data_IF_263609429850
#
_entry.id   IF_263609429850
#
_cell.length_a   1.000
_cell.length_b   1.000
_cell.length_c   1.000
_cell.angle_alpha   90.00
_cell.angle_beta   90.00
_cell.angle_gamma   90.00
#
_symmetry.space_group_name_H-M   'P 1'
#
loop_
_entity.id
_entity.type
_entity.pdbx_description
1 polymer ?
#
# COMPACT_ATOMS: atom_id res chain seq x y z
N UNK A 1 9.66 -28.80 4.74
CA UNK A 1 8.64 -28.13 5.01
C UNK A 1 8.66 -26.24 4.53
N UNK A 2 7.05 -25.85 3.94
CA UNK A 2 7.54 -24.85 3.07
C UNK A 2 6.70 -23.96 4.67
N UNK A 3 7.06 -22.80 4.30
CA UNK A 3 6.43 -21.59 5.31
C UNK A 3 5.15 -20.89 4.72
N UNK A 4 4.16 -20.80 6.18
CA UNK A 4 2.97 -20.08 5.00
C UNK A 4 3.54 -18.79 5.27
N UNK A 5 2.86 -18.31 4.38
CA UNK A 5 2.67 -16.42 4.31
C UNK A 5 1.32 -16.39 3.59
N UNK A 6 0.77 -15.12 3.97
CA UNK A 6 0.21 -14.51 3.18
C UNK A 6 0.40 -13.11 2.46
N UNK A 7 -0.89 -12.74 1.46
CA UNK A 7 -0.39 -12.01 0.37
C UNK A 7 -2.28 -11.22 0.65
N UNK A 8 -1.79 -10.33 1.43
CA UNK A 8 -3.65 -9.41 1.02
C UNK A 8 -3.85 -9.31 -0.43
N UNK A 9 -5.09 -9.35 -0.10
CA UNK A 9 -6.01 -9.10 -1.67
C UNK A 9 -6.87 -7.54 -1.40
N UNK A 10 -6.52 -6.47 -1.93
CA UNK A 10 -7.21 -5.60 -2.17
C UNK A 10 -8.52 -5.26 -3.41
N UNK A 11 -9.31 -4.78 -3.13
CA UNK A 11 -10.58 -4.56 -4.30
C UNK A 11 -10.38 -3.34 -5.05
N UNK A 12 -10.23 -3.30 -5.99
CA UNK A 12 -10.44 -1.64 -6.69
C UNK A 12 -11.12 -2.21 -7.96
N UNK A 13 -11.33 -0.68 -8.47
CA UNK A 13 -12.93 -0.66 -9.44
C UNK A 13 -11.77 -0.46 -10.69
N UNK A 14 -10.75 0.08 -10.63
CA UNK A 14 -9.71 0.38 -12.32
C UNK A 14 -8.45 -0.47 -11.74
N UNK A 15 -7.94 -1.63 -12.15
CA UNK A 15 -7.01 -2.18 -12.27
C UNK A 15 -5.77 -1.21 -12.66
N UNK A 16 -5.84 -0.11 -13.54
CA UNK A 16 -4.60 0.71 -14.57
C UNK A 16 -4.44 1.64 -13.46
N UNK A 17 -5.77 2.22 -13.08
CA UNK A 17 -5.33 3.62 -11.63
C UNK A 17 -4.49 2.60 -10.79
N UNK A 18 -4.96 1.73 -10.09
CA UNK A 18 -4.91 1.42 -9.21
C UNK A 18 -2.92 1.01 -9.16
N UNK A 19 -2.89 0.10 -10.02
CA UNK A 19 -1.15 0.22 -10.75
C UNK A 19 -0.68 1.06 -10.77
N UNK A 20 -1.19 2.63 -11.34
CA UNK A 20 -0.11 4.10 -11.36
C UNK A 20 -0.35 4.19 -9.97
N UNK A 21 -1.26 3.89 -8.57
CA UNK A 21 -0.66 4.71 -7.58
C UNK A 21 0.23 3.52 -6.84
N UNK A 22 0.36 2.20 -6.93
CA UNK A 22 0.79 1.69 -6.40
C UNK A 22 2.15 1.16 -6.75
N UNK A 23 2.61 1.55 -8.20
CA UNK A 23 3.67 1.84 -8.40
C UNK A 23 4.41 2.30 -8.58
N UNK A 24 3.90 3.63 -9.54
CA UNK A 24 4.25 4.83 -9.51
C UNK A 24 4.48 5.85 -8.49
N UNK A 25 3.36 6.28 -7.18
CA UNK A 25 3.39 7.02 -6.44
C UNK A 25 3.78 6.17 -5.10
N UNK A 26 3.57 4.91 -4.53
CA UNK A 26 3.92 4.29 -3.79
C UNK A 26 5.38 3.53 -3.73
N UNK A 27 5.78 3.11 -5.14
CA UNK A 27 7.07 2.21 -5.50
C UNK A 27 7.12 1.18 -5.56
N UNK A 28 5.88 0.23 -5.54
CA UNK A 28 6.09 -0.93 -5.43
C UNK A 28 5.98 -1.31 -7.22
N UNK A 29 6.35 -2.12 -7.22
CA UNK A 29 7.10 -3.29 -8.92
C UNK A 29 6.51 -4.35 -8.71
N UNK A 30 5.59 -3.94 -10.57
CA UNK A 30 4.48 -5.49 -10.90
C UNK A 30 5.46 -6.65 -10.91
N UNK A 31 4.57 -7.71 -10.04
CA UNK A 31 5.35 -8.72 -10.19
C UNK A 31 4.65 -9.64 -11.36
N UNK A 32 3.51 -9.93 -11.46
CA UNK A 32 2.62 -10.21 -12.35
C UNK A 32 1.28 -9.71 -12.43
N UNK A 33 0.84 -9.85 -13.62
CA UNK A 33 -0.49 -9.72 -13.95
C UNK A 33 -1.15 -10.83 -14.40
N UNK A 34 -2.81 -10.91 -14.75
CA UNK A 34 -3.69 -11.78 -15.38
C UNK A 34 -4.80 -10.92 -16.23
N UNK A 35 -4.85 -11.62 -17.55
CA UNK A 35 -5.58 -10.50 -18.46
C UNK A 35 -6.74 -11.62 -19.11
N UNK A 36 -8.19 -11.47 -19.08
CA UNK A 36 -8.63 -12.16 -19.73
C UNK A 36 -9.24 -11.10 -21.20
N UNK A 37 -9.69 -11.65 -21.99
CA UNK A 37 -10.68 -10.31 -23.25
C UNK A 37 -9.62 -9.22 -23.22
N UNK A 38 -8.86 -9.71 -23.25
CA UNK A 38 -7.84 -8.37 -23.39
C UNK A 38 -7.69 -6.56 -22.26
N UNK A 39 -8.49 -7.55 -20.83
CA UNK A 39 -8.69 -6.91 -19.85
C UNK A 39 -7.77 -7.32 -18.73
N UNK A 40 -6.69 -6.33 -18.13
CA UNK A 40 -6.33 -6.72 -16.79
C UNK A 40 -7.09 -7.06 -15.62
N UNK A 41 -7.28 -8.21 -15.39
CA UNK A 41 -7.61 -8.23 -13.82
C UNK A 41 -7.36 -8.49 -12.50
N UNK A 42 -6.07 -8.67 -12.14
CA UNK A 42 -5.50 -9.18 -11.41
C UNK A 42 -3.85 -8.54 -11.37
N UNK A 43 -3.44 -8.09 -10.21
CA UNK A 43 -2.02 -7.95 -10.68
C UNK A 43 -1.70 -8.13 -9.23
N UNK A 44 -0.35 -8.58 -9.12
CA UNK A 44 0.46 -8.64 -7.37
C UNK A 44 1.72 -7.55 -7.67
N UNK A 45 1.52 -6.39 -6.67
CA UNK A 45 2.91 -5.65 -7.14
C UNK A 45 3.18 -5.92 -5.89
N UNK A 46 4.96 -5.65 -5.38
CA UNK A 46 5.68 -5.63 -4.25
C UNK A 46 6.48 -4.92 -4.14
N UNK A 47 7.22 -4.42 -2.71
CA UNK A 47 7.99 -3.69 -2.59
C UNK A 47 9.01 -4.50 -1.41
N UNK A 48 10.08 -4.40 -1.29
CA UNK A 48 11.25 -5.03 0.32
C UNK A 48 10.14 -6.44 0.69
N UNK A 49 10.04 -7.32 -0.09
CA UNK A 49 9.30 -8.18 0.59
C UNK A 49 7.29 -8.22 0.68
N UNK A 50 6.95 -7.02 0.90
CA UNK A 50 5.65 -6.71 1.03
C UNK A 50 4.99 -6.94 -0.51
N UNK A 51 4.25 -8.11 -0.52
CA UNK A 51 3.21 -8.80 -1.45
C UNK A 51 1.98 -8.34 -1.57
N UNK A 52 1.37 -7.72 -2.35
CA UNK A 52 -0.07 -7.25 -2.22
C UNK A 52 -1.16 -7.37 -3.71
N UNK A 53 -2.00 -8.35 -3.63
CA UNK A 53 -2.30 -8.74 -5.12
C UNK A 53 -4.00 -7.47 -5.17
N UNK A 54 -4.01 -7.06 -6.32
CA UNK A 54 -4.81 -6.34 -6.52
C UNK A 54 -5.54 -6.60 -7.56
N UNK A 55 -6.99 -6.84 -7.41
CA UNK A 55 -8.17 -7.11 -8.57
C UNK A 55 -9.42 -6.61 -8.36
N UNK A 56 -10.05 -6.34 -9.89
CA UNK A 56 -11.04 -5.64 -9.61
C UNK A 56 -12.02 -6.58 -10.19
N UNK A 57 -12.44 -7.46 -9.88
CA UNK A 57 -12.87 -8.56 -10.31
C UNK A 57 -14.50 -8.43 -9.55
N UNK A 58 -14.30 -7.87 -8.67
CA UNK A 58 -15.72 -7.41 -7.58
C UNK A 58 -15.27 -5.98 -6.90
N UNK A 59 -15.81 -5.07 -8.39
CA UNK A 59 -16.06 -4.02 -7.90
C UNK A 59 -16.83 -3.35 -6.66
N UNK A 60 -17.95 -3.90 -6.40
CA UNK A 60 -18.49 -3.79 -5.58
C UNK A 60 -17.98 -4.34 -4.14
N UNK A 61 -16.46 -4.61 -3.82
CA UNK A 61 -15.99 -4.31 -2.56
C UNK A 61 -14.68 -3.56 -2.65
N UNK A 62 -14.63 -2.96 -3.67
CA UNK A 62 -13.91 -1.92 -3.80
C UNK A 62 -13.71 -0.77 -2.68
N UNK A 63 -12.45 -0.42 -2.04
CA UNK A 63 -12.27 0.57 -1.12
C UNK A 63 -12.46 0.96 0.29
N UNK A 64 -12.93 -0.72 0.83
CA UNK A 64 -12.72 -0.96 2.24
C UNK A 64 -11.79 -1.68 2.67
N UNK A 65 -10.73 -2.08 2.34
CA UNK A 65 -9.58 -2.75 2.57
C UNK A 65 -9.00 -1.95 3.45
N UNK A 66 -8.27 -2.84 4.22
CA UNK A 66 -6.98 -1.85 5.30
C UNK A 66 -6.05 -2.70 5.53
N UNK A 67 -4.61 -2.47 5.25
CA UNK A 67 -3.92 -3.14 5.81
C UNK A 67 -2.59 -2.56 6.77
N UNK A 68 -1.98 -3.08 7.34
CA UNK A 68 -0.57 -2.29 8.20
C UNK A 68 0.61 -2.98 7.38
N UNK A 69 1.67 -1.79 6.67
CA UNK A 69 2.54 -2.32 6.47
C UNK A 69 3.47 -1.73 7.32
N UNK A 70 4.46 -2.64 8.06
CA UNK A 70 5.72 -2.44 9.23
C UNK A 70 6.97 -2.70 8.33
N UNK A 71 7.59 -1.20 8.43
CA UNK A 71 9.38 -1.12 7.99
C UNK A 71 9.65 -0.12 9.66
N UNK A 72 10.82 -0.46 9.11
CA UNK A 72 11.84 0.09 10.10
C UNK A 72 11.80 1.46 10.39
N UNK A 73 11.77 2.22 11.83
CA UNK A 73 11.60 3.01 11.85
C UNK A 73 12.46 3.77 11.49
N UNK A 74 13.83 3.57 11.06
CA UNK A 74 14.48 4.41 10.21
C UNK A 74 14.24 4.83 8.96
N UNK A 75 13.78 3.82 8.25
CA UNK A 75 13.29 4.03 6.93
C UNK A 75 12.49 4.75 6.84
N UNK A 76 11.70 5.13 7.84
CA UNK A 76 10.53 6.12 7.67
C UNK A 76 10.69 7.01 7.17
N UNK A 77 11.62 8.46 7.24
CA UNK A 77 11.26 9.79 6.90
C UNK A 77 11.50 9.52 5.21
N UNK A 78 12.90 8.62 4.77
CA UNK A 78 13.07 8.66 3.39
C UNK A 78 11.62 8.25 2.79
N UNK A 79 10.82 7.18 3.10
CA UNK A 79 9.92 6.73 2.29
C UNK A 79 8.61 7.99 2.42
N UNK A 80 8.29 8.39 3.52
CA UNK A 80 7.64 9.40 3.56
C UNK A 80 8.30 10.59 2.62
N UNK A 81 9.27 10.81 2.96
CA UNK A 81 9.79 11.92 1.60
C UNK A 81 9.31 11.51 0.09
N UNK A 82 9.64 10.46 -0.09
CA UNK A 82 9.17 9.75 -1.85
C UNK A 82 7.97 9.56 -1.77
N UNK A 83 6.62 9.43 -0.56
CA UNK A 83 5.40 9.35 -0.66
C UNK A 83 5.13 10.87 -1.50
N UNK A 84 5.39 12.31 -0.16
CA UNK A 84 4.97 13.18 -0.35
C UNK A 84 5.56 13.77 -2.17
N UNK A 85 6.90 13.24 -2.32
CA UNK A 85 7.40 13.98 -3.56
C UNK A 85 6.80 13.35 -5.02
N UNK A 86 5.83 12.09 -4.47
CA UNK A 86 4.82 11.41 -5.48
C UNK A 86 4.05 11.82 -5.87
N UNK A 87 3.33 12.84 -4.71
CA UNK A 87 1.87 13.67 -4.68
C UNK A 87 1.16 12.23 -3.87
N UNK A 88 1.39 11.45 -3.13
CA UNK A 88 0.51 10.41 -2.13
C UNK A 88 -0.49 11.35 -1.03
N UNK A 89 -1.18 11.56 -1.17
CA UNK A 89 -1.35 12.13 0.25
C UNK A 89 -1.44 11.41 1.82
N UNK A 90 -1.07 12.21 2.43
CA UNK A 90 -0.52 11.45 4.03
C UNK A 90 -1.23 12.00 5.19
N UNK A 91 -2.13 11.16 5.97
CA UNK A 91 -2.85 11.44 6.88
C UNK A 91 -1.93 11.07 8.04
N UNK A 92 -1.90 11.08 9.40
CA UNK A 92 -0.93 10.93 10.34
C UNK A 92 -2.62 10.70 11.32
N UNK A 93 -1.71 9.52 11.93
CA UNK A 93 -3.23 9.22 12.75
C UNK A 93 -2.38 8.46 13.98
N UNK A 94 -3.41 7.89 15.25
CA UNK A 94 -2.69 7.23 16.25
C UNK A 94 -3.42 6.07 16.41
N UNK A 95 -2.67 5.09 17.01
CA UNK A 95 -3.29 3.59 16.44
C UNK A 95 -2.98 3.11 18.63
N UNK A 96 -3.05 3.96 19.17
CA UNK A 96 -1.45 4.11 20.20
C UNK A 96 -0.56 4.08 20.23
N UNK A 97 -0.08 4.47 19.08
CA UNK A 97 1.16 5.05 18.73
C UNK A 97 1.03 5.89 17.44
N UNK A 98 2.63 6.68 16.73
CA UNK A 98 1.62 7.27 15.81
C UNK A 98 1.75 6.13 14.53
N UNK A 99 0.83 6.80 13.57
CA UNK A 99 0.49 6.13 12.70
C UNK A 99 0.67 6.89 11.01
N UNK A 100 1.34 6.42 9.98
CA UNK A 100 1.00 7.29 8.84
C UNK A 100 0.40 6.46 7.80
N UNK A 101 -0.83 6.93 7.74
CA UNK A 101 -1.92 6.39 6.61
C UNK A 101 -2.06 6.92 5.15
N UNK A 102 -1.87 6.30 4.27
CA UNK A 102 -2.27 6.27 3.09
C UNK A 102 -3.46 5.75 2.22
N UNK A 103 -4.07 6.22 1.44
CA UNK A 103 -5.11 6.06 0.97
C UNK A 103 -5.33 5.83 -0.34
N UNK A 104 -6.00 4.46 -1.11
CA UNK A 104 -5.49 4.05 -2.34
C UNK A 104 -7.01 4.99 -3.44
N UNK A 105 -6.80 4.99 -4.33
CA UNK A 105 -7.64 5.77 -5.26
C UNK A 105 -9.38 5.39 -4.81
N UNK A 106 -9.30 4.12 -4.47
CA UNK A 106 -10.58 3.33 -4.24
C UNK A 106 -10.70 3.52 -2.62
N UNK A 107 -10.00 3.94 -1.84
CA UNK A 107 -10.30 3.86 -0.67
C UNK A 107 -9.60 2.65 0.39
N UNK A 108 -8.91 2.20 -0.22
CA UNK A 108 -8.38 1.09 0.55
C UNK A 108 -7.15 1.92 1.65
N UNK A 109 -7.14 1.53 2.64
CA UNK A 109 -6.10 2.15 3.71
C UNK A 109 -4.83 1.55 3.40
N UNK A 110 -3.71 2.14 3.74
CA UNK A 110 -2.25 1.70 4.04
C UNK A 110 -2.04 2.42 5.08
N UNK A 111 -1.66 1.77 6.00
CA UNK A 111 -0.99 2.08 7.67
C UNK A 111 0.46 1.67 7.69
N UNK A 112 1.12 2.70 7.99
CA UNK A 112 2.84 2.69 8.13
C UNK A 112 2.81 2.83 9.33
N UNK A 113 3.96 2.44 10.34
CA UNK A 113 4.50 3.52 11.49
C UNK A 113 4.51 4.58 11.36
N UNK A 114 4.17 5.76 12.13
CA UNK A 114 4.44 7.03 12.03
C UNK A 114 5.77 7.57 12.55
N UNK A 115 6.24 8.45 12.61
CA UNK A 115 7.11 9.21 13.37
C UNK A 115 6.41 10.21 14.51
N UNK A 116 6.84 9.00 15.58
CA UNK A 116 6.30 10.02 16.36
C UNK A 116 7.73 11.13 17.42
N UNK A 117 6.66 11.65 18.40
CA UNK A 117 7.61 12.77 18.96
C UNK A 117 9.49 12.32 19.46
N UNK A 118 9.23 10.55 20.13
CA UNK A 118 10.06 9.97 20.29
C UNK A 118 11.04 9.57 18.99
N UNK A 119 10.44 9.34 18.47
CA UNK A 119 11.35 9.17 17.31
C UNK A 119 11.69 10.32 16.64
N UNK A 120 11.85 11.28 16.99
CA UNK A 120 12.11 12.80 16.55
C UNK A 120 13.16 13.10 17.81
N UNK A 121 12.89 12.40 18.82
CA UNK A 121 14.16 12.73 19.92
C UNK A 121 13.02 13.86 20.66
N UNK A 122 12.13 13.69 20.98
CA UNK A 122 11.71 14.51 21.68
C UNK A 122 10.80 13.51 22.75
N UNK A 123 11.44 12.78 23.39
CA UNK A 123 10.66 12.40 24.37
C UNK A 123 11.26 12.07 25.75
#
# INVERSE_FOLDING_TARGET
>A
MGRWYSRPVLFVQDLDRARRFYVDQVGFSEAWSHSEHGQALVAQVERSGCELILTCQWPEKAGSGLIFISLDFGDMPAVRRSFERAGVQIEDGWWGYPIMIVQDPDGNQLYFPGQSAAANGTR
#
